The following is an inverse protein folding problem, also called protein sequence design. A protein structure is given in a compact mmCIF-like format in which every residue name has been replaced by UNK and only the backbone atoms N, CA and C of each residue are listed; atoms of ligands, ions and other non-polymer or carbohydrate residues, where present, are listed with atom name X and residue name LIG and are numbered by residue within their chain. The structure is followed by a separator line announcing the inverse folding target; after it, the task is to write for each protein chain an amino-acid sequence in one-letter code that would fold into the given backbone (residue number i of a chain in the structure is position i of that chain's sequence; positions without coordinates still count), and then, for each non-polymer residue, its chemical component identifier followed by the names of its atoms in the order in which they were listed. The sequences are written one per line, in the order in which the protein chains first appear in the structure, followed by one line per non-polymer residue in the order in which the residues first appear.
data_IF_798919612168
#
_entry.id   IF_798919612168
#
_cell.length_a   1.000
_cell.length_b   1.000
_cell.length_c   1.000
_cell.angle_alpha   90.00
_cell.angle_beta   90.00
_cell.angle_gamma   90.00
#
_symmetry.space_group_name_H-M   'P 1'
#
loop_
_entity.id
_entity.type
_entity.pdbx_description
1 polymer ?
#
# COMPACT_ATOMS: atom_id res chain seq x y z
N UNK A 1 3.57 21.04 -15.40
CA UNK A 1 3.85 20.25 -14.18
C UNK A 1 5.35 20.32 -14.10
N UNK A 2 6.14 20.77 -13.49
CA UNK A 2 7.52 21.71 -13.55
C UNK A 2 9.14 20.21 -12.76
N UNK A 3 9.43 20.06 -13.04
CA UNK A 3 10.24 18.61 -12.72
C UNK A 3 10.82 19.15 -11.87
N UNK A 4 11.27 20.57 -11.87
CA UNK A 4 12.12 21.05 -11.09
C UNK A 4 11.26 21.32 -9.25
N UNK A 5 9.96 21.38 -9.67
CA UNK A 5 9.43 21.66 -8.61
C UNK A 5 9.04 19.86 -7.87
N UNK A 6 8.87 19.25 -8.44
CA UNK A 6 8.96 17.68 -7.88
C UNK A 6 10.26 17.55 -7.01
N UNK A 7 11.19 17.80 -7.30
CA UNK A 7 12.92 17.66 -6.55
C UNK A 7 12.52 18.56 -5.08
N UNK A 8 12.18 19.71 -5.46
CA UNK A 8 12.37 20.28 -4.00
C UNK A 8 11.36 20.03 -3.34
N UNK A 9 10.13 19.36 -3.47
CA UNK A 9 9.23 19.31 -2.61
C UNK A 9 9.84 17.74 -1.84
N UNK A 10 10.68 16.94 -2.60
CA UNK A 10 11.16 15.67 -2.20
C UNK A 10 12.22 16.29 -1.53
N UNK A 11 13.18 16.96 -1.44
CA UNK A 11 13.92 17.64 -0.80
C UNK A 11 13.59 18.20 0.17
N UNK A 12 12.38 19.01 0.96
CA UNK A 12 11.84 19.58 1.59
C UNK A 12 11.46 18.44 2.74
N UNK A 13 10.82 17.19 2.23
CA UNK A 13 10.52 16.58 2.56
C UNK A 13 11.54 15.41 3.33
N UNK A 14 12.60 15.14 2.79
CA UNK A 14 13.52 14.71 3.34
C UNK A 14 14.56 15.29 4.80
N UNK A 15 14.60 16.30 4.39
CA UNK A 15 15.43 17.36 5.41
C UNK A 15 14.40 17.29 6.63
N UNK A 16 12.95 17.62 6.24
CA UNK A 16 11.75 17.56 7.43
C UNK A 16 12.02 16.23 7.80
N UNK A 17 11.81 15.18 7.42
CA UNK A 17 12.17 13.69 8.05
C UNK A 17 13.51 13.65 9.06
N UNK A 18 14.14 14.70 8.42
CA UNK A 18 16.13 14.35 9.37
C UNK A 18 16.00 15.29 10.38
N UNK A 19 14.82 16.18 10.04
CA UNK A 19 15.00 17.25 11.40
C UNK A 19 14.16 16.71 12.67
N UNK A 20 13.02 15.84 12.10
CA UNK A 20 12.89 14.76 13.19
C UNK A 20 13.44 14.75 14.32
N UNK A 21 13.82 14.74 15.60
CA UNK A 21 14.33 13.87 16.96
C UNK A 21 14.72 12.55 16.59
N UNK A 22 15.63 11.81 17.27
CA UNK A 22 16.40 10.29 16.76
C UNK A 22 15.18 9.91 17.32
N UNK A 23 14.33 10.05 18.13
CA UNK A 23 13.27 8.77 18.86
C UNK A 23 12.27 9.10 18.15
N UNK A 24 11.92 10.36 17.68
CA UNK A 24 10.38 10.79 16.61
C UNK A 24 11.09 9.92 15.27
N UNK A 25 11.44 9.72 14.74
CA UNK A 25 12.24 8.92 13.48
C UNK A 25 12.06 7.18 13.86
N UNK A 26 12.24 7.11 14.65
CA UNK A 26 12.50 5.77 15.41
C UNK A 26 10.24 5.31 15.53
N UNK A 27 9.94 6.40 15.97
CA UNK A 27 8.40 6.00 15.96
C UNK A 27 8.08 6.07 14.50
N UNK A 28 8.16 7.14 13.68
CA UNK A 28 7.79 7.78 12.50
C UNK A 28 7.55 6.12 11.73
N UNK A 29 9.24 5.30 11.71
CA UNK A 29 9.91 4.25 11.32
C UNK A 29 8.55 3.11 11.33
N UNK A 30 8.36 3.03 12.42
CA UNK A 30 7.34 1.74 13.30
C UNK A 30 6.29 1.93 12.55
N UNK A 31 5.86 2.91 12.81
CA UNK A 31 4.12 3.53 12.42
C UNK A 31 4.23 3.24 10.57
N UNK A 32 5.41 3.06 10.15
CA UNK A 32 5.11 3.46 8.31
C UNK A 32 5.30 2.12 8.01
N UNK A 33 6.06 0.96 8.56
CA UNK A 33 6.19 -0.50 8.41
C UNK A 33 4.51 -0.67 8.99
N UNK A 34 4.17 -0.58 10.13
CA UNK A 34 2.75 -0.83 10.43
C UNK A 34 1.84 -0.26 9.69
N UNK A 35 1.67 0.37 9.08
CA UNK A 35 0.87 1.16 7.93
C UNK A 35 0.88 -0.07 6.61
N UNK A 36 2.28 -0.02 6.38
CA UNK A 36 2.48 -0.70 4.85
C UNK A 36 1.92 -2.06 4.98
N UNK A 37 2.31 -2.90 6.52
CA UNK A 37 1.76 -4.06 6.68
C UNK A 37 0.54 -4.29 6.83
N UNK A 38 -0.33 -3.42 7.31
CA UNK A 38 -1.89 -3.32 7.31
C UNK A 38 -2.47 -3.11 5.80
N UNK A 39 -1.62 -2.56 5.18
CA UNK A 39 -2.61 -1.89 3.85
C UNK A 39 -2.09 -3.02 2.99
N UNK A 40 -0.93 -3.89 3.02
CA UNK A 40 -0.79 -5.16 2.38
C UNK A 40 -1.68 -6.64 2.98
N UNK A 41 -2.20 -6.51 4.17
CA UNK A 41 -3.00 -7.47 4.79
C UNK A 41 -4.57 -7.13 4.18
N UNK A 42 -4.96 -6.15 3.70
CA UNK A 42 -6.27 -5.79 3.35
C UNK A 42 -5.58 -5.56 2.04
N UNK A 43 -5.04 -5.35 1.44
CA UNK A 43 -4.95 -5.50 -0.29
C UNK A 43 -5.25 -7.15 -0.33
N UNK A 44 -4.51 -7.98 0.30
CA UNK A 44 -4.04 -9.10 0.08
C UNK A 44 -6.08 -10.22 0.34
N UNK A 45 -6.12 -9.20 1.61
CA UNK A 45 -7.65 -9.75 1.71
C UNK A 45 -8.90 -9.71 0.40
N UNK A 46 -8.69 -7.99 0.17
CA UNK A 46 -9.24 -7.78 -0.81
C UNK A 46 -9.02 -8.85 -2.14
N UNK A 47 -7.59 -8.88 -2.68
CA UNK A 47 -7.21 -9.88 -3.92
C UNK A 47 -7.87 -11.55 -3.39
N UNK A 48 -7.83 -11.87 -2.28
CA UNK A 48 -8.72 -13.24 -2.03
C UNK A 48 -9.95 -13.62 -2.30
N UNK A 49 -10.33 -12.26 -2.17
CA UNK A 49 -12.11 -12.44 -2.19
C UNK A 49 -12.35 -12.07 -3.50
N UNK A 50 -11.39 -11.07 -4.02
CA UNK A 50 -12.11 -11.31 -5.78
C UNK A 50 -11.55 -12.49 -6.34
N UNK A 51 -10.25 -12.97 -6.12
CA UNK A 51 -10.27 -14.79 -6.38
C UNK A 51 -11.44 -15.70 -6.33
N UNK A 52 -11.40 -15.75 -5.16
CA UNK A 52 -12.20 -16.82 -4.75
C UNK A 52 -13.58 -16.33 -5.73
N UNK A 53 -14.20 -15.06 -5.84
CA UNK A 53 -15.35 -14.97 -6.40
C UNK A 53 -15.36 -14.84 -8.16
N UNK A 54 -14.06 -14.60 -8.73
CA UNK A 54 -14.08 -14.98 -9.84
C UNK A 54 -14.21 -16.63 -10.21
N UNK A 55 -13.07 -17.23 -9.27
CA UNK A 55 -13.47 -18.88 -9.12
C UNK A 55 -14.74 -19.36 -9.25
N UNK A 56 -15.19 -19.02 -8.10
CA UNK A 56 -16.70 -19.62 -8.30
C UNK A 56 -17.53 -19.51 -9.32
N UNK A 57 -17.19 -18.40 -10.19
CA UNK A 57 -17.89 -17.49 -11.37
C UNK A 57 -17.24 -18.46 -12.71
N UNK A 58 -16.16 -19.22 -12.82
CA UNK A 58 -16.02 -19.94 -13.79
C UNK A 58 -16.48 -21.45 -13.65
N UNK A 59 -16.87 -21.77 -12.31
CA UNK A 59 -16.78 -23.42 -11.49
C UNK A 59 -19.05 -23.19 -12.18
N UNK A 60 -19.63 -21.98 -11.94
CA UNK A 60 -21.24 -21.97 -12.58
C UNK A 60 -21.17 -21.57 -13.77
N UNK A 61 -20.83 -21.48 -14.31
CA UNK A 61 -20.75 -20.91 -15.80
C UNK A 61 -20.01 -22.50 -16.49
N UNK A 62 -19.13 -22.86 -15.85
CA UNK A 62 -18.98 -24.62 -16.65
C UNK A 62 -19.70 -25.50 -16.34
N UNK A 63 -21.03 -25.52 -15.28
CA UNK A 63 -21.70 -26.27 -14.94
C UNK A 63 -23.30 -26.21 -15.83
N UNK A 64 -23.05 -25.31 -16.07
CA UNK A 64 -24.80 -24.31 -16.65
C UNK A 64 -24.70 -24.99 -18.47
N UNK A 65 -23.46 -25.71 -18.65
CA UNK A 65 -22.78 -25.71 -19.70
C UNK A 65 -23.22 -27.17 -20.68
N UNK A 66 -23.75 -28.31 -19.63
CA UNK A 66 -23.97 -29.17 -19.71
C UNK A 66 -25.09 -30.03 -19.44
#
# INVERSE_FOLDING_TARGET
MNWIGRKIHLYNVTIGLYMLDWWERYLFNILMVCLFWYILRYLLGFFQSNLKTLFQDGNYLGRGST
#
